data_IF_830252783515
#
_entry.id   IF_830252783515
#
_cell.length_a   1.000
_cell.length_b   1.000
_cell.length_c   1.000
_cell.angle_alpha   90.00
_cell.angle_beta   90.00
_cell.angle_gamma   90.00
#
_symmetry.space_group_name_H-M   'P 1'
#
loop_
_entity.id
_entity.type
_entity.pdbx_description
1 polymer ?
#
# COMPACT_ATOMS: atom_id res chain seq x y z
N UNK A 1 -17.57 -8.03 1.99
CA UNK A 1 -18.21 -8.49 3.07
C UNK A 1 -17.69 -8.72 4.49
N UNK A 2 -17.00 -7.64 4.52
CA UNK A 2 -16.18 -7.14 5.73
C UNK A 2 -17.05 -6.44 6.74
N UNK A 3 -16.95 -6.62 8.09
CA UNK A 3 -17.81 -5.91 8.88
C UNK A 3 -17.80 -4.89 9.08
N UNK A 4 -17.30 -3.51 8.60
CA UNK A 4 -17.41 -2.08 8.58
C UNK A 4 -18.43 -1.71 7.65
N UNK A 5 -18.65 -2.85 6.53
CA UNK A 5 -19.81 -2.26 5.27
C UNK A 5 -21.06 -3.17 5.62
N UNK A 6 -20.45 -5.07 5.97
CA UNK A 6 -22.00 -5.68 6.18
C UNK A 6 -22.23 -5.90 7.64
N UNK A 7 -21.49 -5.04 8.75
CA UNK A 7 -21.97 -5.52 10.29
C UNK A 7 -23.27 -5.53 10.49
N UNK A 8 -24.16 -4.07 9.67
CA UNK A 8 -25.60 -4.21 9.98
C UNK A 8 -26.14 -4.99 8.95
N UNK A 9 -26.12 -5.55 8.31
CA UNK A 9 -26.71 -6.61 7.82
C UNK A 9 -27.89 -7.39 7.87
N UNK A 10 -27.76 -8.18 9.26
CA UNK A 10 -28.38 -8.72 9.87
C UNK A 10 -29.61 -7.87 10.57
N UNK A 11 -29.35 -6.92 11.01
CA UNK A 11 -30.78 -5.93 11.58
C UNK A 11 -31.22 -5.17 10.35
N UNK A 12 -30.76 -5.34 9.49
CA UNK A 12 -31.02 -4.25 8.31
C UNK A 12 -32.44 -5.35 7.74
N UNK A 13 -31.83 -6.95 7.73
CA UNK A 13 -32.84 -8.09 7.14
C UNK A 13 -33.91 -8.50 8.42
N UNK A 14 -33.32 -8.01 9.47
CA UNK A 14 -34.43 -8.27 10.24
C UNK A 14 -35.66 -7.28 10.11
N UNK A 15 -35.25 -6.38 10.15
CA UNK A 15 -36.27 -4.75 9.91
C UNK A 15 -37.16 -5.04 8.42
N UNK A 16 -36.73 -5.73 7.68
CA UNK A 16 -37.04 -5.88 6.02
C UNK A 16 -37.35 -6.92 6.05
N UNK A 17 -38.28 -7.79 6.15
CA UNK A 17 -37.80 -9.31 5.55
C UNK A 17 -37.96 -10.05 4.34
N UNK A 18 -38.80 -8.92 3.38
CA UNK A 18 -38.79 -9.64 2.10
C UNK A 18 -37.18 -8.63 1.66
N UNK A 19 -36.57 -8.25 2.20
CA UNK A 19 -35.01 -7.83 1.28
C UNK A 19 -34.41 -8.68 1.22
N UNK A 20 -33.60 -8.64 -0.13
CA UNK A 20 -32.82 -9.44 -0.69
C UNK A 20 -31.01 -8.95 -0.84
N UNK A 21 -30.34 -9.69 0.02
CA UNK A 21 -28.90 -9.40 -0.12
C UNK A 21 -28.35 -9.67 -1.54
N UNK A 22 -27.74 -8.53 -2.38
CA UNK A 22 -27.00 -8.76 -3.74
C UNK A 22 -25.97 -8.72 -3.56
N UNK A 23 -24.97 -9.89 -3.80
CA UNK A 23 -23.39 -9.91 -4.05
C UNK A 23 -22.94 -10.52 -5.10
N UNK A 24 -21.64 -10.62 -5.04
CA UNK A 24 -20.50 -11.62 -5.74
C UNK A 24 -21.03 -12.53 -5.47
N UNK A 25 -20.95 -14.02 -6.20
CA UNK A 25 -21.05 -15.09 -5.63
C UNK A 25 -19.73 -15.93 -4.48
N UNK A 26 -18.22 -15.31 -4.52
CA UNK A 26 -17.93 -15.02 -3.30
C UNK A 26 -17.90 -14.34 -2.02
N UNK A 27 -18.88 -13.47 -2.13
CA UNK A 27 -19.15 -12.91 -0.79
C UNK A 27 -20.62 -13.56 -0.60
N UNK A 28 -21.22 -14.41 -1.05
CA UNK A 28 -21.96 -15.42 -0.81
C UNK A 28 -21.63 -16.12 1.20
N UNK A 29 -20.51 -17.12 0.55
CA UNK A 29 -19.89 -17.89 2.08
C UNK A 29 -19.65 -16.90 3.06
N UNK A 30 -19.04 -16.21 2.47
CA UNK A 30 -18.11 -14.75 3.63
C UNK A 30 -19.36 -14.36 4.40
N UNK A 31 -20.62 -14.02 3.72
CA UNK A 31 -21.73 -13.08 4.65
C UNK A 31 -22.15 -14.39 5.20
N UNK A 32 -22.30 -15.69 4.81
CA UNK A 32 -23.03 -16.69 5.66
C UNK A 32 -21.76 -16.82 6.69
N UNK A 33 -20.54 -17.19 6.83
CA UNK A 33 -19.61 -17.94 7.71
C UNK A 33 -19.58 -16.63 8.51
N UNK A 34 -19.39 -15.27 7.94
CA UNK A 34 -19.33 -13.88 9.52
C UNK A 34 -20.71 -13.23 9.95
N UNK A 35 -21.51 -13.90 9.26
CA UNK A 35 -22.72 -12.83 9.79
C UNK A 35 -23.60 -13.92 9.89
N UNK A 36 -23.66 -15.13 10.02
CA UNK A 36 -24.92 -16.18 10.12
C UNK A 36 -26.18 -15.42 9.21
N UNK A 37 -25.96 -15.01 7.94
CA UNK A 37 -27.14 -14.67 6.91
C UNK A 37 -27.32 -16.45 6.71
N UNK A 38 -29.06 -16.27 6.28
CA UNK A 38 -29.71 -16.90 5.53
C UNK A 38 -29.37 -17.29 3.92
N UNK A 39 -28.70 -18.40 3.62
CA UNK A 39 -28.50 -18.41 1.69
C UNK A 39 -29.75 -18.22 1.42
N UNK A 40 -30.78 -18.54 1.58
CA UNK A 40 -31.69 -17.86 0.95
C UNK A 40 -32.26 -16.23 1.05
N UNK A 41 -31.76 -15.38 1.69
CA UNK A 41 -31.93 -14.26 1.59
C UNK A 41 -30.95 -13.62 1.07
N UNK A 42 -30.10 -14.67 0.00
CA UNK A 42 -28.77 -13.64 -0.80
C UNK A 42 -28.74 -14.44 -2.17
N UNK A 43 -29.17 -12.76 -2.88
CA UNK A 43 -28.96 -13.46 -4.39
C UNK A 43 -27.61 -13.10 -4.60
N UNK A 44 -26.83 -14.38 -5.58
CA UNK A 44 -25.63 -13.89 -6.23
C UNK A 44 -25.75 -12.99 -7.68
N UNK A 45 -24.89 -12.35 -7.64
CA UNK A 45 -24.91 -11.35 -9.71
C UNK A 45 -23.47 -11.64 -10.14
N UNK A 46 -23.69 -12.34 -11.03
CA UNK A 46 -22.32 -12.43 -12.07
C UNK A 46 -21.84 -10.68 -12.80
N UNK A 47 -20.76 -11.39 -13.39
CA UNK A 47 -19.97 -10.17 -13.86
C UNK A 47 -20.30 -9.79 -15.15
N UNK A 48 -20.69 -8.57 -14.70
CA UNK A 48 -21.57 -7.68 -16.31
C UNK A 48 -23.38 -8.22 -16.11
N UNK A 49 -23.62 -8.57 -14.83
CA UNK A 49 -25.18 -9.12 -14.64
C UNK A 49 -25.75 -7.55 -14.35
N UNK A 50 -26.83 -7.14 -14.75
CA UNK A 50 -27.75 -6.05 -14.43
C UNK A 50 -28.77 -6.26 -13.44
N UNK A 51 -29.44 -5.37 -12.91
CA UNK A 51 -30.91 -5.21 -12.03
C UNK A 51 -31.67 -4.25 -12.10
N UNK A 52 -32.78 -4.44 -12.89
CA UNK A 52 -33.61 -2.90 -12.97
C UNK A 52 -34.50 -3.02 -11.43
N UNK A 53 -34.43 -1.07 -11.28
CA UNK A 53 -34.85 -0.66 -10.19
C UNK A 53 -36.34 0.06 -10.84
N UNK A 54 -36.60 -0.44 -11.95
CA UNK A 54 -37.60 0.69 -12.58
C UNK A 54 -38.05 1.92 -12.70
N UNK A 55 -36.92 1.92 -13.71
CA UNK A 55 -36.08 3.66 -13.94
C UNK A 55 -34.81 3.74 -13.86
N UNK A 56 -34.20 3.16 -13.11
CA UNK A 56 -32.85 2.98 -12.61
C UNK A 56 -32.10 1.23 -13.56
N UNK A 57 -31.13 1.24 -13.58
CA UNK A 57 -30.37 -0.13 -13.86
C UNK A 57 -28.71 -0.07 -12.96
N UNK A 58 -29.12 -1.06 -12.26
CA UNK A 58 -27.59 -1.41 -11.62
C UNK A 58 -27.15 -2.35 -12.38
N UNK A 59 -25.40 -2.41 -12.82
CA UNK A 59 -24.22 -3.32 -13.26
C UNK A 59 -23.45 -3.40 -12.89
N UNK A 60 -23.30 -4.66 -12.39
CA UNK A 60 -22.12 -5.43 -11.20
C UNK A 60 -21.04 -5.70 -11.82
N UNK A 61 -19.87 -5.09 -11.35
CA UNK A 61 -18.43 -5.56 -11.77
C UNK A 61 -17.84 -5.72 -10.67
N UNK A 62 -17.39 -7.37 -11.18
CA UNK A 62 -16.56 -7.81 -10.00
C UNK A 62 -14.89 -7.74 -10.51
N UNK A 63 -14.83 -7.29 -9.22
CA UNK A 63 -13.15 -6.27 -8.70
C UNK A 63 -12.92 -6.90 -8.03
N UNK A 64 -12.09 -8.33 -7.72
CA UNK A 64 -11.43 -9.28 -6.83
C UNK A 64 -9.90 -8.36 -6.35
N UNK A 65 -9.76 -8.38 -5.34
CA UNK A 65 -8.50 -8.26 -4.52
C UNK A 65 -8.32 -6.92 -4.69
N UNK A 66 -9.51 -5.35 -4.32
CA UNK A 66 -9.35 -4.26 -4.22
C UNK A 66 -10.47 -4.11 -2.44
N UNK A 67 -10.10 -4.59 -2.02
CA UNK A 67 -8.79 -5.78 -1.04
C UNK A 67 -9.09 -7.16 -1.46
N UNK A 68 -10.41 -7.81 -1.02
CA UNK A 68 -10.95 -8.52 -0.85
C UNK A 68 -11.28 -9.49 -1.88
N UNK A 69 -11.32 -10.80 -1.95
CA UNK A 69 -11.49 -12.00 -3.29
C UNK A 69 -12.75 -11.66 -3.66
N UNK A 70 -13.46 -10.94 -2.96
CA UNK A 70 -15.09 -10.80 -3.24
C UNK A 70 -15.94 -9.37 -4.01
N UNK A 71 -14.67 -8.61 -3.48
CA UNK A 71 -14.77 -7.23 -4.17
C UNK A 71 -15.72 -6.97 -5.58
N UNK A 72 -16.82 -6.32 -5.77
CA UNK A 72 -17.12 -6.06 -6.77
C UNK A 72 -17.67 -4.49 -6.52
N UNK A 73 -17.41 -3.68 -7.87
CA UNK A 73 -18.39 -2.21 -7.99
C UNK A 73 -19.80 -2.61 -8.37
N UNK A 74 -20.52 -1.65 -8.24
CA UNK A 74 -21.88 -1.49 -9.20
C UNK A 74 -21.86 0.52 -9.81
N UNK A 75 -22.34 -0.21 -11.06
CA UNK A 75 -22.52 1.20 -11.67
C UNK A 75 -24.23 1.70 -12.15
N UNK A 76 -24.32 2.74 -11.55
CA UNK A 76 -25.08 3.67 -12.21
C UNK A 76 -25.63 4.24 -13.40
N UNK A 77 -26.11 4.00 -14.41
CA UNK A 77 -25.41 4.43 -15.53
C UNK A 77 -26.25 5.79 -16.00
N UNK A 78 -27.36 5.41 -15.74
CA UNK A 78 -28.89 6.90 -15.83
C UNK A 78 -28.27 8.04 -14.80
N UNK A 79 -27.28 8.00 -14.00
CA UNK A 79 -27.09 9.08 -12.71
C UNK A 79 -25.59 9.14 -12.74
N UNK A 80 -24.68 8.19 -13.74
CA UNK A 80 -23.47 8.03 -13.73
C UNK A 80 -22.40 7.96 -12.71
N UNK A 81 -22.36 7.07 -11.88
CA UNK A 81 -22.60 6.78 -10.44
C UNK A 81 -21.38 5.52 -10.46
N UNK A 82 -20.41 5.58 -9.79
CA UNK A 82 -19.42 4.13 -9.79
C UNK A 82 -19.54 4.12 -8.26
N UNK A 83 -20.45 2.95 -7.58
CA UNK A 83 -20.38 2.54 -5.96
C UNK A 83 -18.87 1.50 -5.97
N UNK A 84 -18.00 2.04 -5.68
CA UNK A 84 -16.82 1.56 -5.81
C UNK A 84 -16.27 0.57 -4.24
N UNK A 85 -16.85 0.34 -3.60
CA UNK A 85 -16.61 0.09 -2.26
C UNK A 85 -15.08 0.85 -1.54
N UNK A 86 -14.24 -0.16 -1.03
CA UNK A 86 -13.07 0.01 -0.57
C UNK A 86 -12.26 0.44 -1.68
N UNK A 87 -12.71 0.29 -2.77
CA UNK A 87 -11.97 0.55 -4.41
C UNK A 87 -11.76 2.24 -4.57
N UNK A 88 -10.17 3.04 -5.06
CA UNK A 88 -10.56 4.01 -4.77
C UNK A 88 -10.85 4.71 -3.34
N UNK A 89 -11.09 4.57 -2.32
CA UNK A 89 -11.30 4.83 -1.04
C UNK A 89 -10.40 5.95 -0.43
N UNK A 90 -11.01 6.11 0.73
CA UNK A 90 -9.94 6.86 1.76
C UNK A 90 -10.14 6.77 2.94
N UNK A 91 -9.62 6.56 4.23
CA UNK A 91 -9.64 6.55 5.80
C UNK A 91 -9.53 8.28 5.90
N UNK A 92 -10.27 9.37 6.04
CA UNK A 92 -10.80 10.51 6.55
C UNK A 92 -11.77 10.49 6.59
N UNK A 93 -12.43 10.80 8.06
CA UNK A 93 -13.28 11.54 8.38
C UNK A 93 -13.31 13.30 8.17
N UNK A 94 -14.61 13.68 7.17
CA UNK A 94 -14.93 15.04 7.39
C UNK A 94 -16.61 15.37 7.23
N UNK A 95 -16.93 16.59 7.50
CA UNK A 95 -18.22 16.96 7.85
C UNK A 95 -18.17 17.53 6.10
N UNK A 96 -17.78 17.22 5.06
CA UNK A 96 -17.71 17.41 3.39
C UNK A 96 -18.32 16.07 2.88
N UNK A 97 -19.21 15.70 2.09
CA UNK A 97 -20.12 14.58 0.89
C UNK A 97 -18.67 14.60 0.06
N UNK A 98 -18.26 15.40 -0.64
CA UNK A 98 -17.25 15.48 -1.66
C UNK A 98 -16.37 16.05 -1.70
N UNK A 99 -15.12 15.38 -1.91
CA UNK A 99 -13.91 15.50 -2.18
C UNK A 99 -13.43 16.80 -2.45
N UNK A 100 -13.91 17.61 -3.83
CA UNK A 100 -14.13 18.43 -4.37
C UNK A 100 -12.16 18.48 -5.18
N UNK A 101 -11.28 19.51 -5.28
CA UNK A 101 -10.36 19.60 -5.39
C UNK A 101 -9.10 19.15 -4.41
N UNK A 102 -9.66 18.92 -2.67
CA UNK A 102 -8.98 18.90 -2.07
C UNK A 102 -7.85 18.00 -1.70
N UNK A 103 -6.48 18.66 -1.45
CA UNK A 103 -5.08 17.30 -1.91
C UNK A 103 -5.08 16.23 -0.96
N UNK A 104 -5.67 16.66 0.03
CA UNK A 104 -5.24 16.18 1.52
C UNK A 104 -6.46 14.75 1.30
N UNK A 105 -7.70 14.64 0.31
CA UNK A 105 -8.00 13.63 0.17
C UNK A 105 -7.66 12.32 -0.62
N UNK A 106 -6.66 12.94 -1.51
CA UNK A 106 -5.59 12.29 -2.46
C UNK A 106 -4.55 11.40 -1.43
N UNK A 107 -4.19 12.72 -0.61
CA UNK A 107 -3.02 11.69 0.11
C UNK A 107 -3.32 10.76 1.26
N UNK A 108 -5.13 10.73 1.64
CA UNK A 108 -5.76 9.88 2.52
C UNK A 108 -5.50 8.70 1.44
N UNK A 109 -5.94 8.63 0.02
CA UNK A 109 -5.95 7.78 -0.38
C UNK A 109 -4.97 6.99 -0.87
N UNK A 110 -3.38 7.87 -1.30
CA UNK A 110 -2.38 7.45 -1.34
C UNK A 110 -2.00 6.22 0.10
N UNK A 111 -2.48 6.95 1.21
CA UNK A 111 -2.07 5.90 2.64
C UNK A 111 -2.67 4.82 2.60
N UNK A 112 -4.11 4.72 2.08
CA UNK A 112 -5.24 3.83 1.80
C UNK A 112 -4.64 2.63 1.00
N UNK A 113 -4.48 3.07 -0.32
CA UNK A 113 -3.85 2.38 -1.34
C UNK A 113 -2.28 1.70 -0.76
N UNK A 114 -1.64 2.12 -0.29
CA UNK A 114 0.18 2.00 0.73
C UNK A 114 -0.27 0.79 1.77
N UNK A 115 -1.43 0.87 2.58
CA UNK A 115 -1.27 -0.15 3.94
C UNK A 115 -2.01 -0.84 3.07
N UNK A 116 -3.05 -0.76 2.14
CA UNK A 116 -4.04 -2.37 2.18
C UNK A 116 -4.29 -2.48 0.91
N UNK A 117 -3.84 -2.02 -0.45
CA UNK A 117 -3.81 -2.38 -2.07
C UNK A 117 -2.89 -2.67 -2.26
N UNK A 118 -1.42 -1.89 -1.56
CA UNK A 118 -0.59 -2.10 -2.71
C UNK A 118 -0.23 -4.18 -3.07
N UNK A 119 0.00 -4.71 -2.12
CA UNK A 119 -0.02 -6.08 -2.70
C UNK A 119 -0.22 -6.48 -3.48
N UNK A 120 -1.56 -6.10 -3.95
CA UNK A 120 -2.39 -6.13 -5.33
C UNK A 120 -2.20 -5.70 -6.17
N UNK A 121 -1.22 -4.91 -5.94
CA UNK A 121 -0.86 -4.01 -7.91
C UNK A 121 -1.64 -4.66 -8.98
N UNK A 122 -1.54 -5.75 -9.54
CA UNK A 122 -1.83 -6.24 -10.65
C UNK A 122 -3.32 -6.49 -10.91
N UNK A 123 -3.85 -7.06 -9.57
CA UNK A 123 -5.37 -6.73 -9.56
C UNK A 123 -6.33 -5.58 -9.98
N UNK A 124 -5.17 -4.67 -8.91
CA UNK A 124 -5.96 -3.12 -9.23
C UNK A 124 -5.57 -2.81 -10.44
N UNK A 125 -4.59 -3.00 -11.11
CA UNK A 125 -4.10 -2.07 -12.60
C UNK A 125 -5.15 -2.94 -13.52
N UNK A 126 -5.91 -3.95 -13.51
CA UNK A 126 -6.53 -4.99 -13.68
C UNK A 126 -7.76 -4.44 -14.01
N UNK A 127 -8.52 -4.17 -12.59
CA UNK A 127 -9.46 -3.97 -12.23
C UNK A 127 -10.05 -2.24 -12.57
N UNK A 128 -8.73 -1.52 -12.77
CA UNK A 128 -9.18 0.39 -13.30
C UNK A 128 -9.28 -0.09 -14.91
N UNK A 129 -8.73 -0.79 -15.44
CA UNK A 129 -8.63 -1.15 -16.90
C UNK A 129 -10.51 -1.93 -17.34
N UNK A 130 -10.64 -2.46 -16.61
CA UNK A 130 -12.24 -2.86 -16.21
C UNK A 130 -13.08 -1.64 -16.50
N UNK A 131 -12.71 -1.08 -15.35
CA UNK A 131 -14.28 0.08 -14.72
C UNK A 131 -13.94 1.36 -15.65
N UNK A 132 -12.87 1.86 -16.34
CA UNK A 132 -12.67 3.05 -16.96
C UNK A 132 -13.28 3.37 -18.38
N UNK A 133 -13.79 2.18 -19.09
CA UNK A 133 -14.53 2.19 -19.79
C UNK A 133 -15.83 2.60 -19.88
N UNK A 134 -16.68 2.30 -18.23
CA UNK A 134 -17.63 2.82 -17.92
C UNK A 134 -18.06 4.24 -17.74
N UNK A 135 -19.10 5.33 -18.06
CA UNK A 135 -19.12 6.55 -18.13
C UNK A 135 -19.82 6.85 -16.66
N UNK A 136 -18.82 7.23 -15.92
CA UNK A 136 -19.62 7.67 -14.58
C UNK A 136 -18.58 9.12 -14.19
N UNK A 137 -19.41 10.34 -13.95
CA UNK A 137 -18.77 11.21 -13.60
C UNK A 137 -18.36 12.13 -11.98
N UNK A 138 -19.11 10.56 -11.26
CA UNK A 138 -18.85 10.62 -9.90
C UNK A 138 -18.60 8.94 -9.19
N UNK A 139 -17.34 9.21 -8.59
CA UNK A 139 -17.28 7.88 -7.46
C UNK A 139 -17.17 7.89 -6.06
N UNK A 140 -18.45 6.48 -5.59
CA UNK A 140 -18.81 6.24 -4.10
C UNK A 140 -18.02 5.38 -3.68
N UNK A 141 -16.99 5.62 -2.96
CA UNK A 141 -16.48 4.13 -2.28
C UNK A 141 -17.23 4.56 -0.85
N UNK A 142 -16.55 3.58 -0.30
CA UNK A 142 -17.45 3.01 1.48
C UNK A 142 -16.61 3.73 2.25
N UNK A 143 -15.22 4.34 2.08
CA UNK A 143 -14.77 5.04 2.64
C UNK A 143 -14.38 6.27 2.61
N UNK A 144 -14.83 7.50 3.02
CA UNK A 144 -14.24 8.65 3.08
C UNK A 144 -15.05 9.31 1.98
N UNK A 145 -14.54 10.47 1.15
CA UNK A 145 -15.78 11.33 0.60
C UNK A 145 -16.03 11.08 -0.98
N UNK A 146 -16.81 11.32 -1.31
CA UNK A 146 -17.13 11.26 -2.92
C UNK A 146 -16.85 11.72 -3.61
N UNK A 147 -16.40 11.35 -5.16
CA UNK A 147 -15.00 12.03 -5.43
C UNK A 147 -16.17 12.65 -6.82
N UNK A 148 -16.52 13.86 -6.96
CA UNK A 148 -17.01 14.50 -8.31
C UNK A 148 -16.28 15.14 -9.09
N UNK A 149 -14.60 14.71 -8.70
CA UNK A 149 -13.81 14.97 -9.61
C UNK A 149 -12.80 13.70 -10.00
N UNK A 150 -13.64 12.64 -10.75
CA UNK A 150 -13.17 11.35 -11.05
C UNK A 150 -11.89 11.47 -11.58
N UNK A 151 -11.16 12.27 -12.32
CA UNK A 151 -9.47 12.30 -12.72
C UNK A 151 -8.69 11.93 -12.25
N UNK A 152 -8.62 12.71 -11.01
CA UNK A 152 -7.98 13.20 -9.82
C UNK A 152 -7.32 11.57 -9.26
N UNK A 153 -8.36 11.23 -8.46
CA UNK A 153 -8.22 9.78 -7.88
C UNK A 153 -7.97 8.47 -9.26
N UNK A 154 -8.36 8.46 -10.21
CA UNK A 154 -8.24 7.39 -11.46
C UNK A 154 -6.87 7.80 -11.76
N UNK A 155 -6.20 9.18 -12.04
CA UNK A 155 -4.58 9.11 -12.53
C UNK A 155 -3.79 8.86 -11.53
N UNK A 156 -4.20 9.43 -10.27
CA UNK A 156 -3.27 8.88 -9.25
C UNK A 156 -3.05 7.33 -8.97
N UNK A 157 -4.31 6.24 -8.96
CA UNK A 157 -4.01 4.75 -8.94
C UNK A 157 -3.53 3.99 -10.34
N UNK A 158 -3.70 5.12 -11.28
CA UNK A 158 -3.12 4.60 -12.39
C UNK A 158 -1.48 5.01 -12.39
N UNK A 159 -1.21 6.20 -11.45
CA UNK A 159 0.49 6.93 -10.95
C UNK A 159 1.03 5.01 -10.32
N UNK A 160 0.41 4.79 -8.82
CA UNK A 160 0.48 4.09 -8.00
C UNK A 160 0.82 2.32 -8.55
N UNK A 161 0.29 2.07 -9.48
CA UNK A 161 0.37 0.90 -10.21
C UNK A 161 0.86 0.52 -11.30
N UNK A 162 1.59 2.23 -11.96
CA UNK A 162 2.05 1.67 -12.92
C UNK A 162 3.43 1.00 -12.57
N UNK A 163 4.34 0.56 -13.83
CA UNK A 163 5.91 0.41 -13.42
C UNK A 163 6.57 1.55 -13.01
N UNK A 164 6.73 2.79 -13.35
CA UNK A 164 7.23 3.90 -13.20
C UNK A 164 8.02 3.67 -11.94
N UNK A 165 8.83 4.30 -11.49
CA UNK A 165 9.44 4.23 -10.20
C UNK A 165 10.17 5.86 -9.91
N UNK A 166 10.54 6.31 -8.92
CA UNK A 166 11.15 7.50 -8.31
C UNK A 166 12.33 8.01 -8.03
N UNK A 167 13.42 8.17 -8.43
CA UNK A 167 14.31 8.21 -8.23
C UNK A 167 14.74 8.82 -6.46
N UNK A 168 13.96 7.79 -6.03
CA UNK A 168 14.11 8.21 -4.45
C UNK A 168 14.03 6.75 -3.53
N UNK A 169 14.83 7.04 -2.77
CA UNK A 169 15.20 6.43 -1.48
C UNK A 169 14.55 6.23 -0.32
N UNK A 170 14.22 4.90 0.39
CA UNK A 170 13.64 5.45 1.65
C UNK A 170 14.49 4.22 2.79
N UNK A 171 15.19 5.24 3.45
CA UNK A 171 16.09 4.33 4.66
C UNK A 171 15.08 4.11 6.08
N UNK A 172 14.12 3.42 6.27
CA UNK A 172 13.77 2.47 7.58
C UNK A 172 15.31 2.42 8.55
N UNK A 173 15.31 3.04 9.47
CA UNK A 173 16.43 2.83 10.49
C UNK A 173 16.29 2.89 12.05
N UNK A 174 16.89 2.37 12.57
CA UNK A 174 17.02 2.67 14.35
C UNK A 174 18.23 2.81 14.68
N UNK A 175 18.50 3.41 16.06
CA UNK A 175 20.41 3.77 16.09
C UNK A 175 19.91 3.35 17.90
N UNK A 176 20.58 2.84 18.75
CA UNK A 176 20.33 2.82 19.77
C UNK A 176 21.52 3.68 20.66
N UNK A 177 22.71 3.98 19.80
CA UNK A 177 23.96 4.86 20.52
C UNK A 177 24.77 5.37 19.22
N UNK A 178 23.82 6.00 18.44
CA UNK A 178 24.66 6.39 17.80
C UNK A 178 25.13 6.20 16.59
N UNK A 179 25.71 5.02 16.10
CA UNK A 179 27.02 4.62 15.40
C UNK A 179 25.87 4.36 14.18
N UNK A 180 24.79 3.73 14.20
CA UNK A 180 23.83 3.19 12.76
C UNK A 180 23.03 4.81 12.29
N UNK A 181 23.24 5.92 12.99
CA UNK A 181 22.49 6.89 12.68
C UNK A 181 23.84 7.90 11.89
N UNK A 182 24.91 7.60 12.43
CA UNK A 182 25.89 7.98 11.69
C UNK A 182 25.90 7.49 10.44
N UNK A 183 25.93 6.29 10.12
CA UNK A 183 25.96 5.80 8.82
C UNK A 183 24.63 6.26 8.19
N UNK A 184 23.69 6.00 8.51
CA UNK A 184 22.47 6.64 7.57
C UNK A 184 22.18 8.11 7.62
N UNK A 185 22.95 9.39 8.48
CA UNK A 185 23.32 10.82 7.51
C UNK A 185 24.14 11.13 6.87
N UNK A 186 25.15 9.93 6.77
CA UNK A 186 26.51 9.73 6.00
C UNK A 186 25.60 9.66 4.98
N UNK A 187 25.22 8.25 4.44
CA UNK A 187 24.71 7.44 3.58
C UNK A 187 23.41 8.76 3.13
N UNK A 188 22.86 9.05 3.05
CA UNK A 188 21.90 10.45 2.92
C UNK A 188 22.06 11.83 2.18
N UNK A 189 23.64 12.14 3.05
CA UNK A 189 24.28 13.44 2.23
C UNK A 189 24.79 12.66 1.18
N UNK A 190 25.48 11.52 1.11
CA UNK A 190 26.04 11.51 -0.03
C UNK A 190 25.10 11.11 -1.62
N UNK A 191 24.11 10.55 -0.95
CA UNK A 191 22.88 10.03 -1.93
C UNK A 191 22.62 11.43 -2.78
N UNK A 192 21.90 12.79 -1.79
CA UNK A 192 21.71 13.96 -2.05
C UNK A 192 22.80 14.60 -3.24
N UNK A 193 24.14 14.45 -2.59
CA UNK A 193 25.04 15.22 -3.22
C UNK A 193 24.89 13.91 -4.95
N UNK A 194 24.86 13.16 -5.28
CA UNK A 194 24.38 12.58 -6.15
C UNK A 194 23.06 12.43 -6.88
N UNK A 195 22.25 13.56 -6.32
CA UNK A 195 21.22 13.77 -7.06
C UNK A 195 19.90 12.66 -6.62
N UNK A 196 19.92 11.77 -6.12
CA UNK A 196 19.08 11.23 -5.36
C UNK A 196 18.04 11.75 -4.41
N UNK A 197 17.19 11.85 -4.25
CA UNK A 197 16.24 11.99 -3.21
C UNK A 197 16.18 10.69 -2.00
N UNK A 198 16.12 11.46 -1.11
CA UNK A 198 16.22 10.11 0.51
C UNK A 198 15.14 11.19 0.93
N UNK A 199 14.56 9.70 1.90
CA UNK A 199 13.24 9.64 2.54
C UNK A 199 13.80 9.09 3.76
N UNK A 200 13.92 9.33 5.10
CA UNK A 200 14.42 8.98 6.37
C UNK A 200 12.90 8.37 7.39
N UNK A 201 13.45 7.77 8.12
CA UNK A 201 12.36 7.22 8.97
C UNK A 201 13.23 6.40 9.91
N UNK A 202 13.14 7.09 11.19
CA UNK A 202 13.59 6.95 12.04
C UNK A 202 12.42 5.90 12.92
N UNK A 203 12.63 4.48 13.29
CA UNK A 203 11.52 3.84 13.87
C UNK A 203 11.25 3.81 15.24
N UNK A 204 11.50 4.56 16.05
CA UNK A 204 11.43 4.74 17.12
C UNK A 204 10.19 5.59 17.68
N UNK A 205 10.02 6.57 16.46
CA UNK A 205 9.04 7.94 15.99
C UNK A 205 8.08 7.74 15.05
N UNK A 206 8.48 6.88 13.77
CA UNK A 206 7.99 6.60 12.79
C UNK A 206 6.51 6.36 12.56
N UNK A 207 5.54 6.74 11.69
CA UNK A 207 4.14 6.63 11.71
C UNK A 207 4.36 5.56 10.27
N UNK A 208 3.72 4.42 10.68
CA UNK A 208 4.54 3.07 9.77
C UNK A 208 3.70 3.54 8.58
N UNK A 209 2.05 3.99 8.61
CA UNK A 209 1.58 4.34 7.20
C UNK A 209 2.08 5.59 6.30
N UNK A 210 3.16 6.11 6.71
CA UNK A 210 4.10 7.39 5.99
C UNK A 210 4.70 6.47 5.29
N UNK A 211 5.71 5.65 6.08
CA UNK A 211 7.03 4.82 5.81
C UNK A 211 5.97 3.98 3.88
N UNK A 212 4.96 2.94 4.87
CA UNK A 212 4.56 2.23 3.77
C UNK A 212 3.98 3.35 2.44
N UNK A 213 3.75 4.42 2.70
CA UNK A 213 3.12 5.56 1.83
C UNK A 213 4.46 5.94 0.32
N UNK A 214 5.89 6.21 1.48
CA UNK A 214 6.29 6.59 0.51
C UNK A 214 6.98 5.12 -0.22
N UNK A 215 7.24 3.93 0.44
CA UNK A 215 7.25 2.73 -0.35
C UNK A 215 6.57 2.88 -1.96
N UNK A 216 5.44 3.62 -2.18
CA UNK A 216 4.75 3.31 -3.21
C UNK A 216 5.51 3.40 -4.64
N UNK A 217 6.38 4.78 -4.36
CA UNK A 217 6.89 4.87 -5.59
C UNK A 217 8.23 4.85 -5.81
N UNK A 218 9.33 4.69 -4.63
CA UNK A 218 10.47 4.53 -4.34
C UNK A 218 10.84 3.33 -5.33
N UNK A 219 12.44 3.44 -5.84
CA UNK A 219 12.87 2.50 -5.91
C UNK A 219 13.81 1.55 -5.40
N UNK A 220 14.26 2.10 -4.52
CA UNK A 220 15.10 1.41 -3.42
C UNK A 220 14.72 1.44 -1.68
N UNK A 221 14.85 0.56 -0.91
CA UNK A 221 15.15 0.46 0.23
C UNK A 221 16.59 0.33 0.98
N UNK A 222 17.02 1.31 1.39
CA UNK A 222 18.12 0.85 2.37
C UNK A 222 17.71 0.73 4.09
N UNK A 223 17.82 -0.98 4.33
CA UNK A 223 17.67 -1.31 5.70
C UNK A 223 18.85 -0.53 7.15
N UNK A 224 18.20 0.05 8.02
CA UNK A 224 19.93 0.29 8.75
C UNK A 224 19.15 0.08 9.90
N UNK A 225 20.28 -0.67 10.76
CA UNK A 225 20.21 -1.35 11.98
C UNK A 225 21.14 -1.63 12.94
N UNK A 226 20.92 -1.65 14.24
CA UNK A 226 21.81 -1.71 15.24
C UNK A 226 21.71 -3.35 15.90
N UNK A 227 23.00 -4.08 15.69
CA UNK A 227 22.44 -5.45 16.39
C UNK A 227 22.41 -5.69 17.68
N UNK A 228 20.79 -6.48 18.09
CA UNK A 228 19.97 -6.86 19.60
C UNK A 228 20.97 -8.05 19.47
N UNK A 229 21.14 -8.11 20.42
CA UNK A 229 21.25 -9.85 20.78
C UNK A 229 22.36 -10.21 19.41
N UNK A 230 22.25 -10.88 18.60
CA UNK A 230 22.59 -11.72 17.33
C UNK A 230 21.95 -10.84 16.14
N UNK A 231 20.55 -10.12 16.24
CA UNK A 231 19.88 -10.13 14.77
C UNK A 231 19.75 -8.37 14.78
N UNK A 232 18.66 -7.98 14.03
CA UNK A 232 18.72 -6.76 13.84
C UNK A 232 17.63 -6.34 15.17
N UNK A 233 17.59 -5.24 15.07
CA UNK A 233 16.84 -4.53 16.15
C UNK A 233 15.50 -4.87 15.86
N UNK A 234 14.65 -5.12 16.83
CA UNK A 234 12.89 -5.83 16.95
C UNK A 234 12.21 -4.82 15.40
N UNK A 235 12.09 -3.69 16.12
CA UNK A 235 11.08 -2.25 15.05
C UNK A 235 11.79 -2.39 13.45
N UNK A 236 13.15 -2.97 13.23
CA UNK A 236 13.74 -2.87 11.92
C UNK A 236 13.39 -4.18 11.41
N UNK A 237 13.05 -5.20 12.02
CA UNK A 237 12.34 -7.02 11.85
C UNK A 237 11.13 -6.50 11.53
N UNK A 238 10.74 -5.60 12.78
CA UNK A 238 9.19 -5.21 11.87
C UNK A 238 8.62 -4.54 10.66
N UNK A 239 9.28 -3.75 10.27
CA UNK A 239 9.36 -2.76 8.99
C UNK A 239 9.90 -3.34 7.87
N UNK A 240 10.68 -3.99 8.12
CA UNK A 240 11.50 -4.84 6.93
C UNK A 240 10.32 -6.27 6.53
N UNK A 241 9.78 -6.87 7.28
CA UNK A 241 8.53 -7.75 7.25
C UNK A 241 7.05 -7.48 6.38
N UNK A 242 7.42 -5.93 7.32
CA UNK A 242 6.24 -5.05 7.08
C UNK A 242 6.22 -4.58 5.00
N UNK A 243 7.58 -4.39 4.67
CA UNK A 243 7.83 -4.35 3.52
C UNK A 243 7.73 -5.41 2.68
N UNK A 244 8.15 -6.79 2.63
CA UNK A 244 8.11 -7.83 1.94
C UNK A 244 6.75 -8.43 2.14
N UNK A 245 5.75 -7.79 3.58
CA UNK A 245 4.09 -8.42 3.05
C UNK A 245 3.51 -7.11 1.61
N UNK A 246 3.76 -6.08 1.76
CA UNK A 246 3.19 -4.73 1.39
C UNK A 246 3.72 -5.07 -0.35
N UNK A 247 4.95 -5.38 -0.83
CA UNK A 247 5.49 -5.74 -1.94
C UNK A 247 5.28 -4.68 -2.80
N UNK A 248 6.08 -3.52 -2.11
CA UNK A 248 6.64 -2.25 -3.28
C UNK A 248 7.08 -2.42 -4.54
N UNK A 249 6.91 -1.93 -5.64
CA UNK A 249 7.71 -2.10 -6.86
C UNK A 249 8.86 -2.20 -6.56
N UNK A 250 9.71 -1.37 -5.69
CA UNK A 250 10.84 -1.48 -5.29
C UNK A 250 11.91 -2.75 -6.03
N UNK A 251 12.94 -2.04 -6.86
CA UNK A 251 14.17 -3.23 -7.84
C UNK A 251 15.31 -3.34 -6.91
N UNK A 252 15.67 -2.37 -5.61
CA UNK A 252 17.14 -2.32 -5.25
C UNK A 252 16.68 -2.07 -3.54
N UNK A 253 17.81 -2.67 -3.01
CA UNK A 253 17.84 -2.77 -1.65
C UNK A 253 19.49 -2.65 -1.39
N UNK A 254 19.29 -1.95 0.00
CA UNK A 254 21.02 -2.02 0.46
C UNK A 254 20.78 -2.15 2.27
N UNK A 255 21.57 -2.90 2.80
CA UNK A 255 21.29 -3.31 4.56
C UNK A 255 22.76 -2.30 5.23
N UNK A 256 22.41 -1.16 5.94
CA UNK A 256 23.51 -0.90 6.93
C UNK A 256 23.36 -0.73 8.21
N UNK A 257 24.29 -0.98 9.21
CA UNK A 257 24.46 -1.38 10.58
C UNK A 257 25.38 -1.46 11.21
N UNK A 258 25.55 -1.26 12.57
CA UNK A 258 26.51 -1.54 13.43
C UNK A 258 26.50 -2.13 14.57
N UNK A 259 27.47 -2.91 14.84
CA UNK A 259 27.47 -4.03 15.61
C UNK A 259 28.80 -3.91 16.64
N UNK A 260 28.54 -4.58 18.33
CA UNK A 260 29.48 -4.63 19.01
C UNK A 260 30.73 -5.99 19.26
N UNK A 261 29.94 -7.57 18.90
CA UNK A 261 30.92 -8.17 18.53
C UNK A 261 31.14 -9.17 17.50
N UNK A 262 29.55 -9.65 17.35
CA UNK A 262 29.50 -9.95 16.46
C UNK A 262 27.50 -9.95 15.72
N UNK A 263 27.23 -10.04 14.78
CA UNK A 263 25.74 -10.47 14.32
C UNK A 263 25.33 -11.20 13.29
N UNK A 264 24.52 -11.27 13.00
CA UNK A 264 23.56 -12.11 12.36
C UNK A 264 22.59 -10.99 11.36
N UNK A 265 22.29 -9.75 11.26
CA UNK A 265 21.50 -8.92 11.24
C UNK A 265 21.37 -8.97 9.32
N UNK A 266 22.35 -8.91 8.72
CA UNK A 266 22.19 -9.38 7.34
C UNK A 266 21.64 -10.15 7.04
N UNK A 267 21.82 -11.57 7.27
CA UNK A 267 21.23 -12.62 6.87
C UNK A 267 19.73 -12.91 7.61
N UNK A 268 19.66 -12.17 8.60
CA UNK A 268 18.19 -11.95 9.34
C UNK A 268 17.34 -11.20 7.81
N UNK A 269 17.73 -10.54 7.95
CA UNK A 269 17.12 -9.22 7.11
C UNK A 269 17.08 -9.72 5.76
N UNK A 270 17.80 -10.36 5.02
CA UNK A 270 17.90 -10.69 3.96
C UNK A 270 16.87 -11.98 3.98
N UNK A 271 17.08 -13.09 4.98
CA UNK A 271 15.81 -13.77 4.83
C UNK A 271 13.98 -13.26 5.06
N UNK A 272 13.66 -12.23 5.47
CA UNK A 272 12.81 -11.41 5.70
C UNK A 272 12.06 -10.93 4.40
N UNK A 273 12.67 -10.39 3.31
CA UNK A 273 12.22 -9.93 1.71
C UNK A 273 12.25 -10.69 0.69
N UNK A 274 11.88 -12.27 0.94
CA UNK A 274 12.10 -12.96 -0.52
C UNK A 274 11.10 -12.20 -1.67
N UNK A 275 9.63 -11.94 -0.74
CA UNK A 275 8.76 -11.15 -1.97
C UNK A 275 8.95 -10.23 -2.54
N UNK A 276 10.07 -9.14 -2.43
CA UNK A 276 11.13 -8.03 -2.64
C UNK A 276 10.96 -8.12 -3.80
N UNK A 277 11.64 -9.40 -4.37
CA UNK A 277 12.57 -9.66 -5.52
C UNK A 277 13.43 -8.69 -5.61
N UNK A 278 13.82 -7.98 -5.08
CA UNK A 278 15.21 -6.59 -5.46
C UNK A 278 16.38 -7.07 -5.37
N UNK A 279 17.08 -6.44 -6.18
CA UNK A 279 19.14 -7.26 -5.99
C UNK A 279 19.37 -6.20 -4.99
N UNK A 280 20.00 -6.84 -3.81
CA UNK A 280 20.55 -6.15 -2.90
C UNK A 280 22.24 -5.54 -3.57
N UNK A 281 22.06 -4.36 -3.19
CA UNK A 281 23.39 -3.51 -4.12
C UNK A 281 24.87 -3.47 -3.02
N UNK A 282 24.60 -3.75 -1.75
CA UNK A 282 25.30 -3.59 -0.50
C UNK A 282 25.00 -3.88 1.18
N UNK A 283 26.19 -4.52 1.20
CA UNK A 283 26.04 -4.74 3.16
C UNK A 283 26.73 -3.80 3.52
N UNK A 284 26.62 -3.19 4.39
CA UNK A 284 27.55 -2.04 5.21
C UNK A 284 27.42 -2.17 6.74
N UNK A 285 28.29 -3.02 7.35
CA UNK A 285 28.15 -2.98 8.66
C UNK A 285 29.56 -2.30 9.45
N UNK A 286 29.60 -1.46 10.42
CA UNK A 286 30.93 -1.13 11.12
C UNK A 286 30.80 -1.71 12.65
N UNK A 287 31.63 -1.83 13.13
CA UNK A 287 31.87 -2.38 14.18
C UNK A 287 32.82 -1.28 15.64
N UNK A 288 31.32 -1.17 16.74
CA UNK A 288 31.77 0.51 17.35
C UNK A 288 31.53 1.22 16.45
N UNK A 289 32.11 2.23 16.23
CA UNK A 289 31.90 3.65 15.68
C UNK A 289 32.48 3.74 14.59
N UNK A 290 31.69 4.03 13.30
CA UNK A 290 32.22 4.02 12.26
C UNK A 290 33.24 4.76 11.61
N UNK A 291 33.89 4.16 10.61
CA UNK A 291 35.47 4.84 10.30
C UNK A 291 35.92 4.89 9.40
N UNK A 292 36.66 6.03 8.78
CA UNK A 292 36.84 6.11 7.13
C UNK A 292 36.75 4.70 6.37
N UNK A 293 36.81 3.44 6.41
CA UNK A 293 36.71 2.31 5.69
C UNK A 293 34.94 2.16 5.52
N UNK A 294 34.31 2.62 6.43
CA UNK A 294 32.77 2.22 6.27
C UNK A 294 32.18 3.21 5.83
N UNK A 295 32.89 4.35 5.60
CA UNK A 295 32.25 5.71 4.91
C UNK A 295 32.36 5.42 3.29
N UNK A 296 33.81 5.27 3.31
CA UNK A 296 34.39 4.76 1.68
C UNK A 296 33.16 3.59 1.55
N UNK A 297 32.97 3.03 2.32
CA UNK A 297 31.68 2.00 1.35
C UNK A 297 30.65 2.05 1.39
N UNK A 298 30.10 3.22 2.19
CA UNK A 298 28.78 4.06 2.01
C UNK A 298 28.65 5.08 0.72
N UNK A 299 30.01 5.53 -0.07
CA UNK A 299 29.98 5.69 -0.88
C UNK A 299 29.92 5.08 -2.27
N UNK A 300 30.34 4.26 -2.16
CA UNK A 300 30.65 2.83 -3.02
C UNK A 300 28.91 2.27 -2.86
N UNK A 301 28.14 1.87 -2.03
CA UNK A 301 26.71 1.86 -1.93
C UNK A 301 25.97 2.74 -2.40
N UNK A 302 26.31 4.38 -1.96
CA UNK A 302 25.78 5.93 -3.07
C UNK A 302 26.04 5.72 -4.26
N UNK A 303 27.41 5.38 -4.60
CA UNK A 303 27.38 5.41 -6.19
C UNK A 303 26.82 4.19 -7.15
N UNK A 304 26.86 2.94 -6.53
CA UNK A 304 25.65 1.76 -6.94
C UNK A 304 24.42 2.07 -7.41
N UNK A 305 24.23 2.67 -6.24
CA UNK A 305 22.00 3.39 -5.92
C UNK A 305 21.85 3.85 -7.05
N UNK A 306 22.66 5.42 -6.94
CA UNK A 306 22.80 6.64 -8.58
C UNK A 306 22.90 5.59 -9.63
N UNK A 307 23.72 4.42 -10.09
CA UNK A 307 24.13 4.24 -11.24
C UNK A 307 22.58 3.51 -11.74
N UNK A 308 22.07 2.48 -10.54
CA UNK A 308 20.68 1.49 -11.04
C UNK A 308 19.28 2.59 -10.91
N UNK A 309 19.95 3.88 -10.47
CA UNK A 309 18.15 5.00 -10.42
C UNK A 309 18.88 5.42 -11.36
N UNK A 310 19.74 5.88 -12.48
CA UNK A 310 20.15 6.79 -13.51
C UNK A 310 19.40 5.68 -15.17
N UNK A 311 18.76 4.73 -14.84
CA UNK A 311 18.03 3.38 -15.75
C UNK A 311 16.62 3.71 -15.59
N UNK A 312 16.07 4.16 -14.41
CA UNK A 312 14.55 4.28 -14.20
C UNK A 312 13.62 5.01 -15.35
#
# INVERSE_FOLDING_TARGET
>A
AEQDHAGSIPAVLAMYPEAIVVCSPKAKPLLIDHLGLDEARIRTVADGETLALGGKTLQFFHTPWVHWPETMVTHLPEEKILFSCDFLGSHIATSRLYAGEDPTVITAAKRYYAEIMMPFRSSVQGNLKKIRPLAFDLIAPSHGPIYDHVEGILAAYEEWVSDRLANVVVIPYISMHGSTELMVDYLTAALAERGVVVEKFELSTTDIGKLAMALVDAATIVIGTPTVHVGPHPSVFNATHLANALRPKLKYAGIIGSYGWGTKAVEQLAGLIPNLKVEVLGTVMCKGLPKAGDFAALDALADAIRDKHAAL
#
